data_IF_295203504812
#
_entry.id   IF_295203504812
#
_cell.length_a   1.000
_cell.length_b   1.000
_cell.length_c   1.000
_cell.angle_alpha   90.00
_cell.angle_beta   90.00
_cell.angle_gamma   90.00
#
_symmetry.space_group_name_H-M   'P 1'
#
loop_
_entity.id
_entity.type
_entity.pdbx_description
1 polymer ?
#
# COMPACT_ATOMS: atom_id res chain seq x y z
N UNK A 1 -39.87 16.57 -18.33
CA UNK A 1 -40.25 16.27 -19.76
C UNK A 1 -40.10 15.06 -20.09
N UNK A 2 -40.84 13.74 -20.38
CA UNK A 2 -41.35 13.45 -21.46
C UNK A 2 -42.62 12.56 -20.99
N UNK A 3 -43.79 13.29 -20.86
CA UNK A 3 -44.91 12.33 -20.93
C UNK A 3 -45.36 11.47 -22.57
N UNK A 4 -45.53 10.20 -22.28
CA UNK A 4 -46.04 9.51 -23.66
C UNK A 4 -47.24 8.93 -23.19
N UNK A 5 -48.40 9.21 -23.34
CA UNK A 5 -49.72 8.96 -23.05
C UNK A 5 -50.38 8.80 -24.64
N UNK A 6 -50.85 7.45 -24.76
CA UNK A 6 -52.03 6.94 -25.91
C UNK A 6 -52.86 5.81 -25.12
N UNK A 7 -54.03 5.44 -24.64
CA UNK A 7 -55.24 5.45 -25.20
C UNK A 7 -55.50 5.32 -26.92
N UNK A 8 -56.97 4.56 -26.32
CA UNK A 8 -57.61 4.13 -27.73
C UNK A 8 -58.18 2.90 -27.45
N UNK A 9 -59.19 1.98 -27.23
CA UNK A 9 -60.46 2.53 -27.94
C UNK A 9 -61.32 1.53 -27.41
N UNK A 10 -62.20 1.92 -27.26
CA UNK A 10 -64.02 0.82 -26.75
C UNK A 10 -64.41 0.20 -27.56
N UNK A 11 -65.06 -1.08 -27.84
CA UNK A 11 -66.30 -1.34 -28.75
C UNK A 11 -67.17 -1.93 -27.51
N UNK A 12 -68.30 -1.39 -27.43
CA UNK A 12 -69.11 -1.91 -27.11
C UNK A 12 -70.07 -2.83 -27.26
N UNK A 13 -70.64 -4.03 -26.99
CA UNK A 13 -71.78 -4.82 -27.60
C UNK A 13 -72.57 -5.46 -26.66
N UNK A 14 -74.38 -4.86 -26.78
CA UNK A 14 -75.13 -5.21 -26.05
C UNK A 14 -75.67 -6.48 -26.45
N UNK A 15 -76.51 -7.07 -25.19
CA UNK A 15 -77.72 -7.56 -25.08
C UNK A 15 -78.13 -9.20 -24.98
N UNK A 16 -78.66 -9.41 -23.87
CA UNK A 16 -80.16 -10.41 -23.58
C UNK A 16 -79.83 -11.51 -22.45
N UNK A 17 -80.14 -11.41 -21.51
CA UNK A 17 -80.65 -12.18 -20.70
C UNK A 17 -81.49 -13.56 -20.37
N UNK A 18 -81.03 -14.37 -19.20
CA UNK A 18 -81.71 -15.57 -18.79
C UNK A 18 -80.58 -16.86 -19.11
N UNK A 19 -80.36 -17.34 -18.02
CA UNK A 19 -81.63 -18.20 -16.95
C UNK A 19 -80.58 -18.80 -15.79
N UNK A 20 -81.73 -18.76 -14.22
CA UNK A 20 -81.51 -19.59 -13.48
C UNK A 20 -80.79 -21.21 -13.52
N UNK A 21 -79.64 -21.21 -12.54
CA UNK A 21 -79.01 -23.21 -12.89
C UNK A 21 -78.07 -22.98 -11.34
N UNK A 22 -78.72 -23.52 -10.31
CA UNK A 22 -77.22 -23.66 -9.06
C UNK A 22 -77.20 -25.20 -9.23
N UNK A 23 -75.66 -24.95 -9.51
CA UNK A 23 -74.49 -25.94 -9.25
C UNK A 23 -73.79 -25.81 -8.60
N UNK A 24 -73.26 -26.50 -7.42
CA UNK A 24 -72.32 -26.33 -6.21
C UNK A 24 -71.04 -26.38 -6.31
N UNK A 25 -70.02 -25.48 -5.36
CA UNK A 25 -69.04 -24.60 -5.13
C UNK A 25 -68.02 -25.46 -5.54
N UNK A 26 -67.31 -25.43 -6.44
CA UNK A 26 -66.11 -26.31 -6.60
C UNK A 26 -65.43 -25.71 -4.98
N UNK A 27 -64.56 -26.14 -3.94
CA UNK A 27 -63.39 -25.88 -3.01
C UNK A 27 -62.20 -25.04 -3.94
N UNK A 28 -62.08 -23.13 -3.46
CA UNK A 28 -60.98 -22.80 -4.01
C UNK A 28 -59.88 -23.75 -3.68
N UNK A 29 -58.68 -24.29 -5.09
CA UNK A 29 -57.61 -24.67 -4.26
C UNK A 29 -56.98 -23.81 -3.59
N UNK A 30 -56.83 -23.44 -2.50
CA UNK A 30 -55.50 -22.69 -1.96
C UNK A 30 -54.32 -22.97 -2.26
N UNK A 31 -53.34 -21.75 -3.01
CA UNK A 31 -52.32 -22.01 -3.25
C UNK A 31 -50.82 -22.69 -2.02
N UNK A 32 -50.93 -24.05 -2.15
CA UNK A 32 -50.33 -24.94 -1.27
C UNK A 32 -48.51 -24.17 -1.49
N UNK A 33 -48.06 -23.05 -0.53
CA UNK A 33 -47.09 -22.75 -0.10
C UNK A 33 -46.21 -24.75 0.17
N UNK A 34 -45.72 -24.95 -0.30
CA UNK A 34 -44.87 -26.16 -0.08
C UNK A 34 -44.26 -25.06 1.30
N UNK A 35 -43.64 -25.93 2.29
CA UNK A 35 -42.98 -25.85 3.19
C UNK A 35 -41.53 -26.02 2.09
N UNK A 36 -40.46 -24.78 2.71
CA UNK A 36 -39.40 -25.24 1.75
C UNK A 36 -38.27 -26.04 2.80
N UNK A 37 -38.37 -27.50 2.80
CA UNK A 37 -37.16 -28.30 4.11
C UNK A 37 -36.24 -27.21 3.92
N UNK A 38 -35.73 -27.06 4.87
CA UNK A 38 -34.46 -26.02 5.62
C UNK A 38 -33.44 -26.42 5.00
N UNK A 39 -32.46 -25.98 4.11
CA UNK A 39 -31.28 -26.78 3.90
C UNK A 39 -30.07 -27.08 5.02
N UNK A 40 -29.35 -28.59 5.02
CA UNK A 40 -28.72 -28.47 5.90
C UNK A 40 -27.79 -27.39 5.98
N UNK A 41 -26.96 -26.70 7.44
CA UNK A 41 -25.94 -25.63 7.73
C UNK A 41 -25.13 -26.54 6.90
N UNK A 42 -24.28 -26.09 6.08
CA UNK A 42 -22.87 -26.95 5.73
C UNK A 42 -21.92 -25.74 4.94
N UNK A 43 -20.77 -26.06 5.39
CA UNK A 43 -19.34 -24.85 4.48
C UNK A 43 -19.67 -25.40 3.21
N UNK A 44 -19.72 -24.57 2.20
CA UNK A 44 -19.64 -24.72 1.00
C UNK A 44 -18.34 -24.50 0.15
N UNK A 45 -17.50 -23.36 0.70
CA UNK A 45 -16.06 -23.03 0.34
C UNK A 45 -15.41 -21.94 1.18
N UNK A 46 -14.22 -22.23 1.58
CA UNK A 46 -13.43 -21.19 2.55
C UNK A 46 -12.56 -20.29 1.50
N UNK A 47 -12.32 -19.17 0.98
CA UNK A 47 -11.75 -18.51 0.09
C UNK A 47 -10.81 -17.69 1.49
N UNK A 48 -9.33 -17.43 0.45
CA UNK A 48 -8.51 -17.07 1.94
C UNK A 48 -7.43 -15.69 0.91
N UNK A 49 -7.36 -14.81 1.84
CA UNK A 49 -6.61 -13.68 1.60
C UNK A 49 -5.57 -13.30 2.37
N UNK A 50 -4.68 -12.89 1.35
CA UNK A 50 -3.59 -12.11 2.78
C UNK A 50 -3.31 -10.75 2.43
N UNK A 51 -2.87 -9.80 3.33
CA UNK A 51 -2.38 -8.47 3.37
C UNK A 51 -0.99 -8.42 4.18
N UNK A 52 0.34 -7.76 3.84
CA UNK A 52 0.10 -7.46 2.21
C UNK A 52 0.18 -8.71 1.22
N UNK A 53 -0.28 -8.67 0.19
CA UNK A 53 -0.19 -9.57 -0.80
C UNK A 53 1.48 -9.88 -1.73
N UNK A 54 2.30 -8.72 -1.29
CA UNK A 54 3.62 -9.20 -1.82
C UNK A 54 4.48 -9.03 -0.57
N UNK A 55 5.74 -9.12 -0.56
CA UNK A 55 6.49 -8.70 -0.14
C UNK A 55 7.84 -8.31 -0.92
N UNK A 56 7.68 -8.23 -2.13
CA UNK A 56 8.59 -7.69 -3.16
C UNK A 56 9.21 -6.42 -2.74
N UNK A 57 10.08 -6.23 -2.86
CA UNK A 57 10.73 -4.64 -2.24
C UNK A 57 10.79 -4.52 -0.71
N UNK A 58 10.15 -5.11 0.23
CA UNK A 58 10.50 -5.28 1.30
C UNK A 58 11.87 -5.45 2.03
N UNK A 59 12.61 -4.81 2.97
CA UNK A 59 13.71 -4.79 3.58
C UNK A 59 13.80 -6.58 4.25
N UNK A 60 14.60 -7.23 3.85
CA UNK A 60 15.26 -7.91 4.86
C UNK A 60 15.43 -7.73 6.35
N UNK A 61 15.29 -8.58 7.58
CA UNK A 61 15.53 -7.76 8.52
C UNK A 61 14.35 -6.90 9.35
N UNK A 62 13.42 -5.98 8.43
CA UNK A 62 12.09 -5.68 9.32
C UNK A 62 11.09 -6.62 9.73
N UNK A 63 10.77 -6.10 10.97
CA UNK A 63 9.57 -6.64 11.40
C UNK A 63 8.09 -6.45 10.47
N UNK A 64 6.95 -7.28 9.86
CA UNK A 64 5.99 -7.22 9.18
C UNK A 64 5.24 -7.78 10.15
N UNK A 65 3.52 -7.36 10.34
CA UNK A 65 2.33 -7.91 9.84
C UNK A 65 1.91 -8.60 9.09
N UNK A 66 1.29 -9.48 8.82
CA UNK A 66 0.61 -10.24 7.79
C UNK A 66 -0.81 -10.25 8.35
N UNK A 67 -1.72 -10.13 7.83
CA UNK A 67 -3.18 -10.55 8.54
C UNK A 67 -3.52 -11.34 7.00
N UNK A 68 -3.81 -12.80 7.78
CA UNK A 68 -4.95 -13.56 6.81
C UNK A 68 -6.26 -13.40 7.16
N UNK A 69 -6.87 -13.60 5.70
CA UNK A 69 -8.93 -13.11 6.05
C UNK A 69 -9.15 -14.99 5.25
N UNK A 70 -10.14 -15.68 5.80
CA UNK A 70 -10.84 -16.65 5.63
C UNK A 70 -12.66 -16.15 5.64
N UNK A 71 -12.93 -16.29 4.31
CA UNK A 71 -14.57 -16.00 3.75
C UNK A 71 -14.79 -17.32 3.44
N UNK A 72 -15.87 -17.37 4.66
CA UNK A 72 -16.39 -18.70 4.76
C UNK A 72 -17.89 -18.40 4.35
N UNK A 73 -17.86 -19.39 3.29
CA UNK A 73 -19.24 -19.78 2.38
C UNK A 73 -19.80 -20.60 2.94
N UNK A 74 -21.49 -20.13 3.50
CA UNK A 74 -22.40 -21.71 3.78
C UNK A 74 -23.20 -21.86 2.83
N UNK A 75 -24.33 -22.91 3.22
CA UNK A 75 -25.36 -23.04 2.09
C UNK A 75 -26.04 -21.89 2.14
N UNK A 76 -26.98 -21.40 1.38
CA UNK A 76 -27.95 -20.61 1.20
C UNK A 76 -29.22 -21.16 1.39
N UNK A 77 -30.31 -20.16 2.12
CA UNK A 77 -30.89 -20.92 2.93
C UNK A 77 -31.20 -21.81 4.33
N UNK A 78 -29.92 -22.03 5.02
CA UNK A 78 -29.94 -22.30 6.33
C UNK A 78 -30.52 -21.87 7.12
N UNK A 79 -31.20 -22.53 8.29
CA UNK A 79 -31.71 -21.93 9.40
C UNK A 79 -30.53 -21.48 10.19
N UNK A 80 -28.82 -21.48 9.51
CA UNK A 80 -27.78 -20.94 10.71
C UNK A 80 -27.19 -22.32 11.50
N UNK A 81 -26.36 -21.82 12.41
CA UNK A 81 -25.18 -22.76 12.88
C UNK A 81 -23.93 -22.09 13.54
N UNK A 82 -22.88 -22.81 14.14
CA UNK A 82 -21.51 -22.51 14.43
C UNK A 82 -20.76 -23.59 13.10
N UNK A 83 -20.20 -22.48 12.73
CA UNK A 83 -18.55 -23.38 12.16
C UNK A 83 -17.56 -22.99 13.23
N UNK A 84 -17.07 -24.74 13.19
CA UNK A 84 -16.00 -24.71 14.33
C UNK A 84 -14.59 -24.79 13.33
N UNK A 85 -13.68 -24.25 13.54
CA UNK A 85 -12.27 -24.10 12.79
C UNK A 85 -11.23 -24.31 13.80
N UNK A 86 -10.14 -24.95 12.94
CA UNK A 86 -8.90 -24.42 13.21
C UNK A 86 -8.26 -23.70 11.92
N UNK A 87 -7.10 -22.61 12.72
CA UNK A 87 -6.49 -22.08 11.63
C UNK A 87 -4.78 -21.97 12.30
N UNK A 88 -3.88 -22.01 10.82
CA UNK A 88 -2.19 -21.69 10.93
C UNK A 88 -1.77 -20.66 10.06
N UNK A 89 -0.73 -20.29 10.96
CA UNK A 89 -0.11 -19.02 10.05
C UNK A 89 1.20 -19.65 9.96
N UNK A 90 2.18 -20.63 10.16
CA UNK A 90 3.18 -21.25 9.93
C UNK A 90 2.89 -22.63 9.35
N UNK A 91 2.52 -22.57 8.15
CA UNK A 91 2.57 -23.98 7.21
C UNK A 91 2.14 -25.49 8.23
N UNK A 92 1.03 -25.10 8.94
CA UNK A 92 0.19 -26.17 9.23
C UNK A 92 1.01 -26.47 10.95
N UNK A 93 2.23 -26.02 10.64
CA UNK A 93 3.12 -26.18 12.42
C UNK A 93 2.79 -26.37 13.91
N UNK A 94 1.61 -25.23 13.41
CA UNK A 94 0.76 -25.05 14.62
C UNK A 94 -0.45 -24.91 14.19
N UNK A 95 -1.85 -24.99 14.94
CA UNK A 95 -2.97 -24.88 14.81
C UNK A 95 -3.64 -23.95 16.23
N UNK A 96 -4.43 -22.84 16.14
CA UNK A 96 -5.51 -22.42 16.88
C UNK A 96 -6.74 -22.42 16.78
N UNK A 97 -7.57 -23.00 17.56
CA UNK A 97 -9.18 -23.30 17.31
C UNK A 97 -9.68 -21.79 17.34
N UNK A 98 -10.75 -21.49 16.61
CA UNK A 98 -11.51 -20.63 16.53
C UNK A 98 -13.17 -21.27 15.98
N UNK A 99 -14.60 -19.99 15.72
CA UNK A 99 -15.65 -20.55 15.66
C UNK A 99 -16.08 -18.92 14.96
N UNK A 100 -16.97 -19.40 14.14
CA UNK A 100 -17.96 -18.72 13.99
C UNK A 100 -19.25 -18.91 13.94
N UNK A 101 -20.07 -18.04 14.58
CA UNK A 101 -21.65 -18.29 14.39
C UNK A 101 -22.08 -17.42 13.63
N UNK A 102 -23.39 -18.46 12.13
CA UNK A 102 -24.15 -17.34 11.49
C UNK A 102 -25.29 -17.77 11.86
N UNK A 103 -25.99 -16.61 11.58
CA UNK A 103 -27.72 -16.27 11.94
C UNK A 103 -28.40 -16.85 10.50
N UNK A 104 -29.48 -17.15 10.67
CA UNK A 104 -30.42 -17.40 9.88
C UNK A 104 -30.34 -16.40 8.49
N UNK A 105 -29.96 -17.69 7.14
CA UNK A 105 -29.84 -17.11 6.02
C UNK A 105 -28.18 -16.00 5.24
N UNK A 106 -27.57 -16.06 6.79
CA UNK A 106 -26.20 -15.76 6.59
C UNK A 106 -25.50 -16.56 5.68
N UNK A 107 -24.86 -16.14 4.63
CA UNK A 107 -24.10 -17.17 3.71
C UNK A 107 -22.94 -17.03 3.52
N UNK A 108 -22.39 -15.74 4.48
CA UNK A 108 -20.92 -15.24 4.24
C UNK A 108 -20.37 -14.45 5.45
N UNK A 109 -19.31 -15.05 6.26
CA UNK A 109 -18.34 -14.64 7.31
C UNK A 109 -17.25 -14.63 6.72
N UNK A 110 -16.28 -13.60 7.67
CA UNK A 110 -14.75 -13.67 7.58
C UNK A 110 -14.89 -13.84 8.79
N UNK A 111 -13.10 -14.03 9.03
CA UNK A 111 -12.21 -14.44 10.07
C UNK A 111 -10.76 -14.18 9.80
N UNK A 112 -10.23 -13.48 10.36
CA UNK A 112 -9.35 -12.74 10.54
C UNK A 112 -7.92 -13.10 11.69
N UNK A 113 -6.80 -13.18 11.14
CA UNK A 113 -6.01 -13.82 11.82
C UNK A 113 -4.50 -13.61 11.50
N UNK A 114 -3.25 -12.95 12.79
CA UNK A 114 -2.26 -12.40 12.19
C UNK A 114 -1.18 -13.27 12.43
N UNK A 115 -0.01 -13.08 11.46
CA UNK A 115 1.27 -13.43 11.88
C UNK A 115 2.05 -12.51 11.83
N UNK A 116 3.39 -12.55 13.14
CA UNK A 116 3.98 -10.86 13.29
C UNK A 116 5.33 -12.02 13.01
N UNK A 117 6.06 -11.15 12.47
CA UNK A 117 7.65 -12.00 12.88
C UNK A 117 8.79 -11.12 11.48
N UNK A 118 10.07 -11.51 11.55
CA UNK A 118 11.13 -10.75 10.75
C UNK A 118 10.97 -11.43 9.39
N UNK A 119 10.80 -10.42 8.24
CA UNK A 119 11.18 -11.07 6.98
C UNK A 119 12.94 -11.47 7.00
N UNK A 120 13.08 -13.13 7.30
CA UNK A 120 14.13 -13.46 6.73
C UNK A 120 14.74 -13.34 5.25
N UNK A 121 15.89 -13.69 5.16
CA UNK A 121 16.63 -13.66 4.03
C UNK A 121 16.54 -15.32 2.98
N UNK A 122 15.97 -16.05 3.94
CA UNK A 122 15.74 -17.50 3.73
C UNK A 122 14.40 -17.74 2.88
N UNK A 123 13.62 -16.47 3.13
CA UNK A 123 12.34 -16.35 2.36
C UNK A 123 11.36 -17.56 2.72
N UNK A 124 11.55 -18.12 4.28
CA UNK A 124 11.26 -19.19 4.97
C UNK A 124 9.81 -18.63 5.22
N UNK A 125 9.63 -17.46 6.33
CA UNK A 125 8.40 -16.76 6.49
C UNK A 125 8.35 -15.34 6.08
N UNK A 126 6.87 -15.38 5.78
CA UNK A 126 5.78 -15.65 6.53
C UNK A 126 5.71 -17.10 5.94
N UNK A 127 5.22 -17.89 7.01
CA UNK A 127 4.83 -19.40 6.78
C UNK A 127 3.30 -19.20 5.50
N UNK A 128 3.04 -20.19 5.10
CA UNK A 128 1.41 -20.37 4.86
C UNK A 128 0.69 -20.83 5.64
N UNK A 129 -0.59 -19.66 5.22
CA UNK A 129 -1.86 -19.77 6.31
C UNK A 129 -2.83 -20.21 5.68
N UNK A 130 -3.65 -21.00 6.69
CA UNK A 130 -4.96 -21.85 6.22
C UNK A 130 -5.81 -21.93 7.14
N UNK A 131 -6.77 -22.52 7.33
CA UNK A 131 -7.87 -22.95 7.61
C UNK A 131 -8.19 -24.09 7.60
N UNK A 132 -9.31 -25.34 8.48
CA UNK A 132 -9.30 -26.47 8.46
C UNK A 132 -10.85 -26.29 9.19
N UNK A 133 -12.31 -26.84 8.95
CA UNK A 133 -12.95 -26.04 10.04
C UNK A 133 -13.65 -28.02 9.96
N UNK A 134 -14.07 -27.98 11.22
CA UNK A 134 -14.40 -29.21 12.11
C UNK A 134 -15.61 -29.80 11.83
N UNK A 135 -16.79 -28.82 12.16
CA UNK A 135 -17.95 -28.72 12.05
C UNK A 135 -18.81 -27.35 11.30
N UNK A 136 -19.80 -28.05 10.45
CA UNK A 136 -20.46 -28.96 10.44
C UNK A 136 -19.85 -29.95 9.58
N UNK A 137 -18.90 -29.45 8.59
CA UNK A 137 -18.42 -30.69 8.27
C UNK A 137 -17.26 -30.35 8.09
N UNK A 138 -15.68 -31.00 7.49
CA UNK A 138 -15.05 -30.66 6.97
C UNK A 138 -14.42 -29.82 5.43
N UNK A 139 -13.83 -28.71 5.82
CA UNK A 139 -13.71 -28.12 4.43
C UNK A 139 -11.86 -27.49 4.57
N UNK A 140 -11.33 -27.99 3.61
CA UNK A 140 -9.98 -27.27 3.84
C UNK A 140 -9.77 -25.81 2.68
N UNK A 141 -9.55 -25.20 3.33
CA UNK A 141 -9.34 -23.68 2.63
C UNK A 141 -8.12 -24.10 1.41
N UNK A 142 -7.91 -23.45 0.80
CA UNK A 142 -6.40 -22.83 -0.15
C UNK A 142 -5.52 -21.99 0.89
N UNK A 143 -4.28 -22.74 0.92
CA UNK A 143 -3.11 -22.10 1.30
C UNK A 143 -2.45 -21.02 0.93
N UNK A 144 -2.37 -19.75 1.42
CA UNK A 144 -2.00 -18.51 1.11
C UNK A 144 -0.78 -18.01 2.10
N UNK A 145 0.13 -17.08 1.39
CA UNK A 145 1.41 -16.35 1.69
C UNK A 145 1.30 -15.26 1.20
N UNK A 146 1.80 -14.33 1.27
CA UNK A 146 2.44 -13.23 0.45
C UNK A 146 3.48 -13.53 -0.83
N UNK A 147 3.64 -12.96 -1.62
CA UNK A 147 4.24 -13.41 -2.92
C UNK A 147 5.60 -12.37 -3.14
N UNK A 148 6.52 -12.79 -3.46
CA UNK A 148 7.63 -11.69 -3.77
C UNK A 148 8.77 -12.90 -2.46
N UNK A 149 10.18 -12.06 -2.77
CA UNK A 149 10.81 -12.06 -1.80
C UNK A 149 10.87 -10.93 -1.13
N UNK A 150 11.63 -10.88 0.00
CA UNK A 150 12.40 -9.73 0.24
C UNK A 150 13.65 -9.14 -0.30
N UNK A 151 14.21 -8.16 -0.13
CA UNK A 151 15.20 -7.34 -0.55
C UNK A 151 16.24 -7.53 0.43
N UNK A 152 17.27 -8.44 0.58
CA UNK A 152 18.29 -7.94 1.04
C UNK A 152 18.82 -6.47 1.54
N UNK A 153 19.14 -6.07 2.55
CA UNK A 153 19.30 -4.65 2.64
C UNK A 153 20.78 -4.03 2.13
N UNK A 154 20.83 -3.77 1.08
CA UNK A 154 21.91 -3.01 0.73
C UNK A 154 23.12 -2.45 1.85
N UNK A 155 24.04 -2.19 1.90
CA UNK A 155 24.96 -1.26 2.89
C UNK A 155 24.60 -0.02 2.25
N UNK A 156 24.26 0.73 3.59
CA UNK A 156 23.19 2.52 3.70
C UNK A 156 25.33 3.17 2.48
N UNK A 157 24.63 3.62 1.63
CA UNK A 157 25.99 4.53 0.81
C UNK A 157 25.46 5.16 0.13
N UNK A 158 26.09 6.59 0.15
CA UNK A 158 26.30 7.21 -0.93
C UNK A 158 27.13 7.21 -2.38
N UNK A 159 26.76 7.28 -3.21
CA UNK A 159 26.72 6.60 -5.05
C UNK A 159 27.49 7.40 -5.69
N UNK A 160 27.04 8.86 -5.51
CA UNK A 160 26.78 10.00 -6.48
C UNK A 160 26.50 11.37 -5.48
N UNK A 161 27.18 12.58 -5.53
CA UNK A 161 26.37 13.66 -5.21
C UNK A 161 26.65 14.44 -6.19
N UNK A 162 25.22 15.10 -6.88
CA UNK A 162 25.29 16.78 -7.43
C UNK A 162 24.79 17.81 -6.69
N UNK A 163 25.62 18.78 -6.95
CA UNK A 163 25.80 19.95 -6.59
C UNK A 163 25.41 21.36 -7.46
N UNK A 164 24.51 22.21 -6.79
CA UNK A 164 24.26 23.12 -8.07
C UNK A 164 23.71 24.42 -7.40
N UNK A 165 24.32 25.47 -8.31
CA UNK A 165 23.86 26.79 -7.16
C UNK A 165 23.17 27.93 -7.44
N UNK A 166 22.41 29.04 -7.37
CA UNK A 166 21.34 29.72 -7.43
C UNK A 166 21.75 31.25 -6.68
N UNK A 167 21.73 31.67 -7.56
CA UNK A 167 21.83 32.11 -9.00
C UNK A 167 23.15 31.23 -9.96
N UNK A 168 23.05 31.11 -11.05
CA UNK A 168 24.01 30.10 -11.88
C UNK A 168 24.93 30.97 -12.26
N UNK A 169 25.02 32.01 -12.38
CA UNK A 169 25.63 33.50 -13.80
C UNK A 169 25.41 34.62 -12.54
N UNK A 170 26.73 35.26 -12.66
CA UNK A 170 26.60 36.74 -12.32
C UNK A 170 26.76 37.38 -13.02
N UNK A 171 26.51 37.64 -14.54
CA UNK A 171 26.93 38.37 -15.78
C UNK A 171 25.93 39.04 -15.85
N UNK A 172 26.18 40.40 -15.77
CA UNK A 172 25.08 41.79 -15.62
C UNK A 172 25.23 42.28 -14.42
N UNK A 173 25.07 40.77 -13.31
CA UNK A 173 25.24 41.92 -11.84
C UNK A 173 26.30 43.03 -11.40
N UNK A 174 25.68 44.11 -10.73
CA UNK A 174 26.61 45.53 -10.51
C UNK A 174 27.84 44.37 -9.49
N UNK A 175 29.40 45.22 -9.76
CA UNK A 175 30.15 45.21 -8.80
C UNK A 175 30.36 45.82 -7.25
N UNK A 176 30.14 45.28 -6.30
CA UNK A 176 30.20 45.76 -4.99
C UNK A 176 28.29 45.83 -4.46
N UNK A 177 28.18 45.29 -5.33
CA UNK A 177 26.65 44.77 -5.05
C UNK A 177 26.78 43.55 -3.79
N UNK A 178 25.80 43.42 -2.94
CA UNK A 178 25.75 42.39 -1.72
C UNK A 178 24.67 41.40 -2.61
N UNK A 179 25.20 39.86 -2.49
CA UNK A 179 24.91 39.00 -3.41
C UNK A 179 24.66 37.47 -2.29
N UNK A 180 23.53 36.67 -2.29
CA UNK A 180 23.59 35.09 -2.03
C UNK A 180 23.04 34.65 -2.90
N UNK A 181 24.35 33.07 -2.53
CA UNK A 181 24.15 31.98 -3.24
C UNK A 181 23.30 31.06 -2.56
N UNK A 182 22.29 30.00 -2.94
CA UNK A 182 21.58 29.12 -3.07
C UNK A 182 22.44 27.82 -3.33
N UNK A 183 22.93 26.96 -2.60
CA UNK A 183 23.75 25.31 -3.14
C UNK A 183 22.20 24.38 -2.65
N UNK A 184 22.30 23.95 -3.59
CA UNK A 184 21.28 22.49 -3.02
C UNK A 184 22.25 21.30 -3.26
N UNK A 185 22.30 20.37 -2.44
CA UNK A 185 23.32 19.66 -2.73
C UNK A 185 22.38 17.81 -3.11
N UNK A 186 22.49 16.99 -3.92
CA UNK A 186 21.74 16.39 -4.12
C UNK A 186 22.45 15.08 -3.74
N UNK A 187 22.08 14.35 -2.76
CA UNK A 187 23.40 13.21 -2.50
C UNK A 187 22.03 12.02 -2.91
N UNK A 188 22.81 10.98 -4.15
CA UNK A 188 22.35 9.91 -4.16
C UNK A 188 22.93 8.78 -3.67
N UNK A 189 21.65 7.66 -2.91
CA UNK A 189 22.25 6.33 -2.05
C UNK A 189 21.90 5.34 -3.14
N UNK A 190 22.56 3.95 -2.49
CA UNK A 190 22.45 2.93 -2.83
C UNK A 190 20.67 2.40 -2.52
N UNK A 191 20.51 2.05 -3.55
CA UNK A 191 18.34 1.18 -3.69
C UNK A 191 18.98 0.45 -2.52
N UNK A 192 17.74 0.10 -2.35
CA UNK A 192 17.43 -1.09 -1.03
C UNK A 192 17.95 -1.13 0.37
N UNK A 193 18.56 0.36 0.73
CA UNK A 193 19.55 0.79 1.92
C UNK A 193 18.09 0.56 3.02
N UNK A 194 18.52 0.51 4.28
CA UNK A 194 18.00 0.58 5.27
C UNK A 194 17.73 2.16 5.81
N UNK A 195 18.52 3.15 5.14
CA UNK A 195 18.56 4.18 5.60
C UNK A 195 20.17 4.64 6.12
N UNK A 196 19.94 5.67 7.17
CA UNK A 196 21.19 6.32 7.72
C UNK A 196 21.46 7.89 8.03
N UNK A 197 22.40 8.43 8.61
CA UNK A 197 22.81 9.46 8.64
C UNK A 197 24.02 9.86 8.01
N UNK A 198 23.91 10.51 6.56
CA UNK A 198 25.09 11.31 5.90
C UNK A 198 25.54 12.35 6.62
N UNK A 199 26.98 12.20 7.11
CA UNK A 199 27.55 12.70 7.38
C UNK A 199 28.60 13.72 6.47
N UNK A 200 28.47 15.00 6.25
CA UNK A 200 29.28 15.66 5.01
C UNK A 200 30.30 16.92 5.93
N UNK A 201 30.83 17.49 5.08
CA UNK A 201 31.66 18.78 5.30
C UNK A 201 31.48 19.76 3.72
N UNK A 202 31.19 21.15 3.66
CA UNK A 202 31.52 22.22 3.10
C UNK A 202 31.73 23.20 2.60
N UNK A 203 32.25 23.58 1.71
CA UNK A 203 33.13 24.75 1.37
C UNK A 203 32.02 25.18 0.42
N UNK A 204 32.36 26.89 0.51
CA UNK A 204 32.11 27.77 -0.44
C UNK A 204 33.00 28.71 -0.40
N UNK A 205 34.11 28.83 -0.32
CA UNK A 205 35.12 30.13 -0.04
C UNK A 205 36.74 29.00 -0.82
N UNK A 206 36.61 28.02 -1.58
CA UNK A 206 37.93 27.12 -2.74
C UNK A 206 38.89 26.73 -0.90
N UNK A 207 38.02 25.90 -0.23
CA UNK A 207 38.82 24.71 0.67
C UNK A 207 39.11 25.66 1.67
N UNK A 208 39.26 27.20 1.68
CA UNK A 208 39.81 27.80 3.13
C UNK A 208 39.32 27.63 4.65
N UNK A 209 37.84 27.45 4.39
CA UNK A 209 37.16 27.44 5.69
C UNK A 209 36.04 25.91 5.22
N UNK A 210 35.39 25.22 6.18
CA UNK A 210 34.47 23.97 5.59
C UNK A 210 33.76 24.24 7.02
N UNK A 211 32.31 23.90 6.88
CA UNK A 211 31.27 23.41 7.54
C UNK A 211 30.76 21.93 7.74
N UNK A 212 30.91 21.36 9.04
CA UNK A 212 29.94 20.10 9.00
C UNK A 212 28.81 20.43 9.07
N UNK A 213 27.87 19.16 8.17
CA UNK A 213 26.82 18.99 8.78
C UNK A 213 26.30 17.52 7.98
N UNK A 214 24.53 17.50 8.22
CA UNK A 214 24.46 16.17 8.33
C UNK A 214 22.71 16.34 7.57
N UNK A 215 22.67 15.16 6.88
CA UNK A 215 21.20 14.71 6.52
C UNK A 215 20.74 13.98 6.76
N UNK A 216 19.74 12.92 7.58
CA UNK A 216 18.87 11.71 7.58
C UNK A 216 18.25 11.31 6.43
N UNK A 217 18.54 10.18 6.05
CA UNK A 217 17.73 9.77 5.08
C UNK A 217 17.01 7.86 5.45
N UNK A 218 15.88 8.14 5.01
CA UNK A 218 14.91 6.47 5.51
C UNK A 218 15.30 5.79 4.70
N UNK A 219 14.60 4.54 5.30
CA UNK A 219 14.88 3.49 4.47
C UNK A 219 14.04 3.35 3.21
N UNK A 220 14.98 2.91 2.09
CA UNK A 220 14.47 2.91 0.78
C UNK A 220 14.77 3.78 -0.13
N UNK A 221 14.98 5.27 0.59
CA UNK A 221 14.97 6.58 0.32
C UNK A 221 16.16 6.44 -1.07
N UNK A 222 16.26 6.87 -2.12
CA UNK A 222 17.53 6.49 -3.02
C UNK A 222 18.17 8.48 -3.56
N UNK A 223 17.33 9.24 -3.10
CA UNK A 223 18.10 10.48 -3.47
C UNK A 223 17.17 11.52 -1.91
N UNK A 224 18.69 12.15 -1.46
CA UNK A 224 18.22 13.40 -0.26
C UNK A 224 18.94 14.51 -0.54
N UNK A 225 18.33 15.62 0.09
CA UNK A 225 18.59 17.10 -0.95
C UNK A 225 18.95 17.81 0.67
N UNK A 226 20.13 18.80 0.82
CA UNK A 226 20.60 19.72 1.72
C UNK A 226 20.57 20.76 0.90
N UNK A 227 20.35 21.85 2.07
CA UNK A 227 20.49 23.21 1.01
C UNK A 227 21.40 24.34 2.01
N UNK A 228 22.37 24.67 1.65
CA UNK A 228 22.99 26.13 2.15
C UNK A 228 23.15 27.01 1.60
N UNK A 229 24.02 28.29 2.73
CA UNK A 229 23.59 29.70 1.37
C UNK A 229 25.12 30.09 1.91
N UNK A 230 25.62 31.31 1.01
CA UNK A 230 26.91 32.01 0.32
C UNK A 230 26.13 33.39 0.33
N UNK A 231 27.04 34.22 1.20
CA UNK A 231 26.37 35.74 1.12
C UNK A 231 28.31 36.46 1.13
N UNK A 232 27.70 37.52 0.19
CA UNK A 232 29.02 38.37 0.26
C UNK A 232 28.97 39.42 -1.09
N UNK A 233 30.27 39.87 -0.69
CA UNK A 233 29.90 41.43 -2.13
C UNK A 233 30.74 40.66 -3.17
N UNK A 234 30.51 41.32 -3.90
CA UNK A 234 30.73 40.46 -5.40
C UNK A 234 31.43 41.85 -5.80
N UNK A 235 33.03 41.45 -5.42
CA UNK A 235 34.20 42.42 -6.00
C UNK A 235 35.19 42.77 -7.11
N UNK A 236 35.17 43.67 -7.62
CA UNK A 236 35.94 44.00 -8.86
C UNK A 236 36.86 42.61 -9.00
N UNK A 237 37.71 42.22 -7.70
CA UNK A 237 38.69 40.98 -8.43
C UNK A 237 38.39 39.58 -8.13
N UNK A 238 36.79 39.61 -8.31
CA UNK A 238 35.99 38.56 -8.59
C UNK A 238 36.34 36.96 -7.93
N UNK A 239 36.91 37.34 -6.52
CA UNK A 239 37.16 36.65 -5.69
C UNK A 239 36.04 35.77 -4.48
N UNK A 240 34.59 36.68 -4.92
CA UNK A 240 33.57 35.72 -3.90
C UNK A 240 32.82 36.06 -5.49
N UNK A 241 31.90 34.88 -5.82
CA UNK A 241 31.94 33.82 -4.52
C UNK A 241 32.58 33.18 -5.27
N UNK A 242 33.34 31.95 -3.66
CA UNK A 242 34.54 30.98 -4.10
C UNK A 242 34.25 29.62 -4.93
N UNK A 243 34.65 28.79 -5.23
CA UNK A 243 34.45 27.97 -5.31
C UNK A 243 33.68 26.59 -3.92
N UNK A 244 32.67 25.93 -4.56
CA UNK A 244 31.94 25.40 -3.20
C UNK A 244 31.99 23.77 -4.04
N UNK A 245 32.38 23.04 -2.88
CA UNK A 245 32.69 21.67 -2.96
C UNK A 245 31.73 20.75 -1.06
N UNK A 246 31.42 19.95 -1.88
CA UNK A 246 30.34 18.84 -0.42
C UNK A 246 31.86 17.25 -0.66
N UNK A 247 32.16 16.75 0.65
CA UNK A 247 32.68 15.58 0.95
C UNK A 247 31.78 15.09 2.00
N UNK A 248 31.66 13.63 1.43
CA UNK A 248 30.80 12.84 2.54
C UNK A 248 32.17 12.30 3.61
N UNK A 249 31.16 12.08 4.93
CA UNK A 249 32.62 11.82 5.71
C UNK A 249 32.04 10.39 5.92
N UNK A 250 30.65 10.31 6.06
CA UNK A 250 29.84 8.82 6.64
C UNK A 250 28.51 9.04 5.99
N UNK A 251 28.20 7.50 5.11
CA UNK A 251 29.24 6.34 5.55
C UNK A 251 29.84 6.08 4.54
N UNK A 252 30.18 6.63 3.79
CA UNK A 252 31.64 6.58 2.98
C UNK A 252 32.30 7.22 2.00
N UNK A 253 33.07 8.33 1.72
CA UNK A 253 33.61 9.66 1.01
C UNK A 253 33.11 9.52 0.05
N UNK A 254 32.71 10.32 -0.73
CA UNK A 254 31.96 10.42 -2.02
C UNK A 254 32.45 12.41 -2.24
N UNK A 255 33.62 12.76 -3.15
CA UNK A 255 33.04 14.39 -3.32
C UNK A 255 32.33 14.96 -4.34
N UNK A 256 31.44 15.69 -4.74
CA UNK A 256 30.82 16.52 -4.95
C UNK A 256 31.30 16.91 -6.49
N UNK A 257 30.86 17.40 -7.70
CA UNK A 257 31.77 18.38 -8.61
C UNK A 257 31.67 19.39 -7.51
N UNK A 258 33.05 20.34 -8.41
CA UNK A 258 33.19 21.78 -8.10
C UNK A 258 32.17 22.88 -8.27
N UNK A 259 31.73 23.04 -7.59
CA UNK A 259 30.61 24.55 -8.43
C UNK A 259 30.95 26.37 -8.15
N UNK A 260 30.97 27.09 -9.06
CA UNK A 260 30.69 28.60 -8.51
C UNK A 260 29.58 28.95 -9.62
N UNK A 261 29.09 29.95 -9.25
CA UNK A 261 28.44 30.95 -10.47
C UNK A 261 29.33 31.38 -11.91
N UNK A 262 29.39 31.52 -13.20
CA UNK A 262 29.87 31.43 -13.82
C UNK A 262 29.63 32.96 -14.68
N UNK A 263 30.71 33.59 -14.99
CA UNK A 263 30.74 34.96 -15.35
C UNK A 263 31.27 35.74 -14.87
N UNK A 264 31.61 37.38 -14.85
CA UNK A 264 32.29 38.14 -13.94
C UNK A 264 30.92 39.33 -13.84
N UNK A 265 31.03 39.88 -12.44
CA UNK A 265 30.46 41.51 -12.37
C UNK A 265 30.60 42.57 -13.11
N UNK A 266 30.25 43.42 -13.49
CA UNK A 266 30.54 44.80 -14.31
C UNK A 266 30.11 45.58 -13.72
#
# INVERSE_FOLDING_TARGET
MKKIMASFVVLISVFLLASCGASPSAPAVAPTTQPVSPVPFKVVSIAMGVNPASIAGMACGHTITVTYTATFHVAANSSGGTVQFIYTVNNGRSTTPASLNFGPRETIKTYSFIWQGTLSSDNVYPGLGGVLTSSPNEVHSPSVKPTGTCVSSAAFQVTNIDLLVSPSSIVGMSCNSSMTFTYTVTFHLAPNSRGGTIQFMYTTNNGRSSTNSSVTASAGTTTVTYKFTSSGVLYPDHTFPGIAEVITTSPNQVNSPQVKPAGQCS
#
